data_IF_877346567691
#
_entry.id   IF_877346567691
#
_cell.length_a   1.000
_cell.length_b   1.000
_cell.length_c   1.000
_cell.angle_alpha   90.00
_cell.angle_beta   90.00
_cell.angle_gamma   90.00
#
_symmetry.space_group_name_H-M   'P 1'
#
loop_
_entity.id
_entity.type
_entity.pdbx_description
1 polymer ?
#
# COMPACT_ATOMS: atom_id res chain seq x y z
N UNK A 1 3.12 18.23 -21.38
CA UNK A 1 2.40 18.63 -20.53
C UNK A 1 1.26 17.55 -20.65
N UNK A 2 0.37 16.99 -21.90
CA UNK A 2 -0.81 16.44 -21.98
C UNK A 2 -0.87 15.01 -21.52
N UNK A 3 0.97 14.92 -21.73
CA UNK A 3 1.35 12.94 -21.66
C UNK A 3 1.72 13.28 -20.35
N UNK A 4 2.18 13.97 -19.47
CA UNK A 4 2.57 13.79 -17.82
C UNK A 4 1.78 14.20 -17.60
N UNK A 5 0.26 14.70 -17.20
CA UNK A 5 -0.50 15.18 -16.28
C UNK A 5 -1.21 13.76 -16.26
N UNK A 6 -1.35 13.41 -17.55
CA UNK A 6 -2.22 11.65 -17.23
C UNK A 6 -1.35 11.14 -16.84
N UNK A 7 0.03 10.92 -16.36
CA UNK A 7 0.71 10.04 -15.75
C UNK A 7 0.59 10.11 -13.98
N UNK A 8 0.26 11.82 -14.18
CA UNK A 8 0.26 12.11 -12.59
C UNK A 8 -1.37 11.52 -11.87
N UNK A 9 -1.97 11.50 -13.20
CA UNK A 9 -3.53 11.01 -12.67
C UNK A 9 -3.32 9.87 -13.01
N UNK A 10 -2.77 8.97 -12.78
CA UNK A 10 -2.45 7.18 -12.71
C UNK A 10 -2.14 7.51 -11.72
N UNK A 11 -0.92 8.17 -11.39
CA UNK A 11 0.09 7.55 -10.44
C UNK A 11 -1.25 7.86 -8.83
N UNK A 12 -1.56 9.18 -9.01
CA UNK A 12 -2.80 9.50 -7.83
C UNK A 12 -4.15 8.05 -7.82
N UNK A 13 -4.55 7.79 -9.25
CA UNK A 13 -5.25 6.35 -9.09
C UNK A 13 -4.59 5.25 -8.16
N UNK A 14 -3.24 5.17 -8.66
CA UNK A 14 -2.44 3.72 -8.17
C UNK A 14 -2.65 4.25 -6.94
N UNK A 15 -2.14 4.96 -6.19
CA UNK A 15 -1.82 4.84 -4.57
C UNK A 15 -3.08 4.62 -4.07
N UNK A 16 -4.49 5.25 -4.49
CA UNK A 16 -5.51 5.39 -3.76
C UNK A 16 -6.28 3.55 -3.99
N UNK A 17 -6.01 2.90 -5.18
CA UNK A 17 -6.20 1.39 -5.28
C UNK A 17 -5.50 0.50 -4.19
N UNK A 18 -4.45 0.58 -4.06
CA UNK A 18 -3.58 0.48 -2.94
C UNK A 18 -3.96 0.54 -1.33
N UNK A 19 -4.69 1.38 -1.39
CA UNK A 19 -4.99 2.05 0.03
C UNK A 19 -6.25 1.28 0.03
N UNK A 20 -7.14 1.43 -1.09
CA UNK A 20 -8.29 0.25 -0.93
C UNK A 20 -8.27 -0.94 -0.92
N UNK A 21 -6.86 -1.62 -1.51
CA UNK A 21 -6.92 -2.96 -1.32
C UNK A 21 -6.11 -3.25 -0.16
N UNK A 22 -5.68 -2.46 0.63
CA UNK A 22 -5.28 -2.51 2.38
C UNK A 22 -6.30 -2.45 2.90
N UNK A 23 -7.31 -1.89 2.97
CA UNK A 23 -8.24 -1.76 3.85
C UNK A 23 -8.77 -3.15 3.38
N UNK A 24 -9.35 -3.62 2.31
CA UNK A 24 -9.93 -4.46 2.14
C UNK A 24 -9.19 -5.72 2.76
N UNK A 25 -7.64 -6.18 2.56
CA UNK A 25 -7.23 -7.25 3.15
C UNK A 25 -7.15 -7.02 4.49
N UNK A 26 -7.26 -5.90 5.38
CA UNK A 26 -7.58 -5.77 6.76
C UNK A 26 -9.27 -6.15 7.66
N UNK A 27 -9.98 -5.77 6.31
CA UNK A 27 -10.82 -6.28 6.60
C UNK A 27 -11.10 -8.10 6.62
N UNK A 28 -10.52 -8.52 5.51
CA UNK A 28 -10.20 -9.73 5.52
C UNK A 28 -9.37 -10.18 6.69
N UNK A 29 -8.25 -10.25 6.93
CA UNK A 29 -8.00 -10.39 8.35
C UNK A 29 -8.47 -10.45 9.43
N UNK A 30 -9.36 -9.50 9.80
CA UNK A 30 -10.36 -9.81 11.25
C UNK A 30 -11.13 -10.64 10.65
N UNK A 31 -11.74 -10.85 9.49
CA UNK A 31 -12.70 -12.06 9.59
C UNK A 31 -12.00 -13.34 9.64
N UNK A 32 -10.85 -13.40 9.02
CA UNK A 32 -10.76 -15.07 9.01
C UNK A 32 -10.23 -15.14 10.50
N UNK A 33 -9.46 -14.16 10.96
CA UNK A 33 -9.24 -14.27 12.41
C UNK A 33 -10.89 -15.10 13.57
N UNK A 34 -11.11 -14.14 13.14
CA UNK A 34 -12.85 -14.55 13.80
C UNK A 34 -13.34 -15.33 13.58
N UNK A 35 -13.41 -16.07 12.18
CA UNK A 35 -13.77 -17.24 12.32
C UNK A 35 -12.63 -18.31 13.02
N UNK A 36 -11.39 -18.29 12.35
CA UNK A 36 -10.48 -18.95 13.01
C UNK A 36 -10.70 -19.04 14.84
N UNK A 37 -10.93 -18.14 15.36
CA UNK A 37 -11.45 -18.16 16.68
C UNK A 37 -12.65 -18.65 17.15
N UNK A 38 -13.58 -18.98 16.21
CA UNK A 38 -14.38 -19.64 16.61
C UNK A 38 -14.55 -20.73 16.68
N UNK A 39 -13.68 -21.73 15.63
CA UNK A 39 -13.83 -23.18 15.42
C UNK A 39 -12.42 -23.78 16.04
N UNK A 40 -11.55 -22.70 16.54
CA UNK A 40 -10.57 -23.09 17.57
C UNK A 40 -11.01 -23.12 19.10
N UNK A 41 -12.07 -22.89 19.40
CA UNK A 41 -12.96 -23.45 20.41
C UNK A 41 -13.71 -25.13 20.30
N UNK A 42 -13.19 -25.34 19.55
CA UNK A 42 -13.89 -26.79 19.44
C UNK A 42 -12.28 -28.06 19.24
N UNK A 43 -11.02 -27.09 19.18
CA UNK A 43 -9.97 -27.60 18.79
C UNK A 43 -9.16 -27.65 20.09
N UNK A 44 -9.71 -28.49 21.07
CA UNK A 44 -8.96 -28.71 22.70
C UNK A 44 -8.27 -30.18 22.50
N UNK A 45 -7.02 -29.89 23.26
CA UNK A 45 -5.98 -31.32 22.74
C UNK A 45 -4.73 -30.71 22.78
N UNK A 46 -4.19 -31.68 21.59
CA UNK A 46 -3.30 -31.60 20.98
C UNK A 46 -3.10 -30.78 19.94
N UNK A 47 -4.76 -30.62 19.00
CA UNK A 47 -5.08 -29.73 18.22
C UNK A 47 -5.18 -27.91 18.40
N UNK A 48 -4.56 -27.69 19.50
CA UNK A 48 -4.46 -26.66 20.42
C UNK A 48 -3.18 -25.94 19.97
N UNK A 49 -2.50 -26.69 19.89
CA UNK A 49 -1.08 -26.73 19.55
C UNK A 49 -0.83 -26.23 17.90
N UNK A 50 -0.95 -27.18 16.48
CA UNK A 50 -1.25 -26.55 15.97
C UNK A 50 -2.24 -25.20 15.38
N UNK A 51 -3.13 -25.09 15.81
CA UNK A 51 -3.91 -23.85 15.64
C UNK A 51 -2.99 -22.80 16.13
N UNK A 52 -2.36 -22.55 17.22
CA UNK A 52 -1.69 -21.81 17.63
C UNK A 52 -0.30 -21.28 16.77
N UNK A 53 0.12 -22.48 15.92
CA UNK A 53 1.30 -22.19 15.01
C UNK A 53 0.48 -21.54 13.45
N UNK A 54 -0.59 -22.65 13.35
CA UNK A 54 -1.63 -21.99 12.52
C UNK A 54 -1.43 -20.48 12.18
N UNK A 55 -1.82 -19.78 13.53
CA UNK A 55 -2.66 -18.83 14.21
C UNK A 55 -1.18 -17.26 13.72
N UNK A 56 -0.07 -17.96 14.02
CA UNK A 56 0.85 -17.16 14.15
C UNK A 56 1.72 -16.89 13.28
N UNK A 57 1.61 -18.19 12.18
CA UNK A 57 2.37 -18.26 10.53
C UNK A 57 0.93 -17.16 10.07
N UNK A 58 -0.13 -17.21 10.26
CA UNK A 58 -0.99 -16.40 9.59
C UNK A 58 -0.35 -14.51 10.19
N UNK A 59 -0.72 -14.51 11.08
CA UNK A 59 -0.18 -13.18 11.69
C UNK A 59 1.28 -12.55 11.03
N UNK A 60 1.94 -13.35 11.10
CA UNK A 60 3.03 -13.01 10.20
C UNK A 60 3.02 -12.89 9.27
N UNK A 61 2.30 -13.17 8.33
CA UNK A 61 2.48 -13.45 6.72
C UNK A 61 1.15 -12.49 6.59
N UNK A 62 0.08 -11.65 7.59
CA UNK A 62 -0.87 -10.44 7.21
C UNK A 62 -0.23 -9.22 7.73
N UNK A 63 0.89 -9.63 8.48
CA UNK A 63 1.85 -7.99 8.75
C UNK A 63 2.87 -8.20 7.75
N UNK A 64 3.58 -9.21 6.98
CA UNK A 64 4.61 -8.99 5.28
C UNK A 64 3.80 -8.34 4.33
N UNK A 65 2.39 -8.85 4.29
CA UNK A 65 1.29 -8.29 3.36
C UNK A 65 0.97 -6.91 3.60
N UNK A 66 0.77 -6.50 4.77
CA UNK A 66 0.55 -4.84 5.30
C UNK A 66 1.98 -4.11 4.90
N UNK A 67 3.05 -4.70 5.20
CA UNK A 67 4.76 -3.87 5.08
C UNK A 67 4.59 -3.44 3.72
N UNK A 68 4.31 -4.81 2.38
CA UNK A 68 4.73 -5.07 1.39
C UNK A 68 3.97 -3.79 0.80
N UNK A 69 2.60 -3.50 0.95
CA UNK A 69 1.10 -2.10 0.36
C UNK A 69 1.53 -1.28 1.31
N UNK A 70 2.29 -0.96 2.08
CA UNK A 70 2.76 0.13 3.02
C UNK A 70 3.95 0.77 1.96
N UNK A 71 4.70 -0.18 1.77
CA UNK A 71 6.32 0.26 1.49
C UNK A 71 5.99 0.50 -0.23
N UNK A 72 5.00 -0.13 -1.00
CA UNK A 72 4.86 0.13 -2.45
C UNK A 72 3.98 1.68 -2.44
N UNK A 73 2.82 2.06 -1.09
CA UNK A 73 2.08 3.37 -1.37
C UNK A 73 3.37 4.19 -1.34
N UNK A 74 4.10 4.56 -0.58
CA UNK A 74 5.55 4.99 0.18
C UNK A 74 6.16 5.22 -1.27
N UNK A 75 6.56 4.33 -1.97
CA UNK A 75 7.15 4.57 -3.13
C UNK A 75 6.69 5.43 -3.84
N UNK A 76 5.12 4.70 -4.52
CA UNK A 76 4.53 5.62 -5.48
C UNK A 76 4.31 7.23 -4.93
N UNK A 77 4.10 7.65 -3.37
CA UNK A 77 4.11 9.22 -3.05
C UNK A 77 5.53 9.77 -3.16
N UNK A 78 6.41 9.06 -2.75
CA UNK A 78 7.83 9.62 -3.71
C UNK A 78 8.51 9.91 -4.91
N UNK A 79 7.86 8.76 -6.01
CA UNK A 79 7.49 8.82 -7.42
C UNK A 79 6.89 10.15 -7.38
N UNK A 80 5.72 10.61 -7.30
CA UNK A 80 4.86 11.40 -7.21
C UNK A 80 5.33 13.06 -7.10
N UNK A 81 6.13 13.05 -5.61
CA UNK A 81 6.90 14.08 -5.30
C UNK A 81 7.68 14.36 -6.03
N UNK A 82 8.59 13.27 -6.80
CA UNK A 82 10.15 13.78 -7.41
C UNK A 82 9.42 13.81 -8.57
N UNK A 83 8.52 13.62 -9.33
CA UNK A 83 7.91 14.14 -10.36
C UNK A 83 7.45 15.48 -10.64
N UNK A 84 6.88 16.02 -9.50
CA UNK A 84 6.37 17.62 -9.41
C UNK A 84 7.76 18.77 -8.98
N UNK A 85 8.94 17.65 -8.05
CA UNK A 85 9.50 18.69 -8.08
C UNK A 85 10.62 18.76 -9.44
N UNK A 86 10.52 17.98 -10.32
CA UNK A 86 11.45 18.27 -11.72
C UNK A 86 10.58 18.80 -12.74
N UNK A 87 9.05 19.12 -12.62
CA UNK A 87 8.11 20.32 -13.44
C UNK A 87 8.72 21.73 -13.06
N UNK A 88 8.74 21.35 -10.96
CA UNK A 88 8.80 22.87 -11.14
C UNK A 88 10.16 23.99 -11.61
N UNK A 89 10.89 22.57 -11.17
CA UNK A 89 12.66 22.89 -11.90
C UNK A 89 12.89 23.04 -13.07
N UNK A 90 12.07 22.83 -14.16
CA UNK A 90 11.58 22.67 -15.57
C UNK A 90 10.74 24.18 -15.89
N UNK A 91 10.20 24.76 -15.18
CA UNK A 91 9.41 25.80 -15.38
C UNK A 91 10.01 27.29 -14.73
N UNK A 92 10.67 26.81 -13.50
CA UNK A 92 11.41 28.10 -13.09
C UNK A 92 12.75 28.20 -14.66
N UNK A 93 13.57 27.31 -14.91
CA UNK A 93 14.67 27.40 -15.87
C UNK A 93 14.12 28.10 -17.07
N UNK A 94 12.61 27.56 -17.58
CA UNK A 94 12.03 27.98 -18.77
C UNK A 94 11.70 29.70 -18.62
N UNK A 95 11.18 29.82 -17.27
CA UNK A 95 10.53 31.24 -16.82
C UNK A 95 12.28 32.21 -16.92
N UNK A 96 13.38 31.61 -16.49
CA UNK A 96 14.82 32.23 -16.41
C UNK A 96 15.44 32.92 -17.79
N UNK A 97 15.14 31.54 -18.71
CA UNK A 97 15.38 31.89 -19.98
C UNK A 97 14.64 33.36 -21.03
N UNK A 98 13.30 32.79 -20.78
CA UNK A 98 12.54 33.70 -21.15
C UNK A 98 12.52 35.51 -20.81
N UNK A 99 12.61 35.18 -19.05
CA UNK A 99 12.65 36.58 -19.08
C UNK A 99 14.35 37.16 -18.66
N UNK A 100 15.33 36.42 -19.44
CA UNK A 100 16.98 36.90 -19.85
C UNK A 100 16.68 37.70 -21.50
N UNK A 101 15.84 37.24 -22.45
CA UNK A 101 15.60 38.11 -23.24
C UNK A 101 14.76 39.46 -23.47
#
# INVERSE_FOLDING_TARGET
MADQRAVDGALAQGVSAIEGTYNDLQGHFRRLEGDLSTIGSSWQGSASVQFTQLMQQWQDNAAKINQALQDLADKLRSTDKAMQANEADTEGSFAQILGGL
#
